data_IF_437729401003
#
_entry.id   IF_437729401003
#
_cell.length_a   1.000
_cell.length_b   1.000
_cell.length_c   1.000
_cell.angle_alpha   90.00
_cell.angle_beta   90.00
_cell.angle_gamma   90.00
#
_symmetry.space_group_name_H-M   'P 1'
#
loop_
_entity.id
_entity.type
_entity.pdbx_description
1 polymer ?
#
# COMPACT_ATOMS: atom_id res chain seq x y z
N UNK A 1 9.08 -3.49 -3.77
CA UNK A 1 8.29 -4.53 -3.48
C UNK A 1 9.25 -6.04 -3.14
N UNK A 2 8.81 -6.82 -2.50
CA UNK A 2 9.39 -7.85 -2.29
C UNK A 2 9.22 -9.50 -3.63
N UNK A 3 8.62 -9.13 -4.48
CA UNK A 3 8.33 -9.54 -5.79
C UNK A 3 7.09 -10.19 -6.26
N UNK A 4 6.09 -9.76 -5.41
CA UNK A 4 4.65 -10.31 -5.78
C UNK A 4 4.54 -10.23 -7.30
N UNK A 5 4.39 -9.48 -8.15
CA UNK A 5 4.27 -9.16 -9.34
C UNK A 5 5.16 -9.21 -9.97
N UNK A 6 6.98 -9.00 -9.44
CA UNK A 6 7.92 -10.06 -10.72
C UNK A 6 7.30 -11.25 -10.84
N UNK A 7 6.95 -12.11 -9.91
CA UNK A 7 6.45 -13.83 -10.24
C UNK A 7 6.15 -13.69 -11.62
N UNK A 8 4.57 -13.09 -11.15
CA UNK A 8 4.05 -13.00 -12.60
C UNK A 8 4.30 -12.91 -13.71
N UNK A 9 4.75 -11.66 -13.86
CA UNK A 9 5.70 -11.17 -14.82
C UNK A 9 6.75 -12.04 -15.71
N UNK A 10 7.44 -12.46 -15.26
CA UNK A 10 8.69 -13.54 -15.04
C UNK A 10 8.12 -14.77 -15.92
N UNK A 11 7.01 -14.91 -15.06
CA UNK A 11 6.38 -16.38 -15.45
C UNK A 11 5.46 -16.46 -17.28
N UNK A 12 5.30 -15.19 -17.32
CA UNK A 12 4.64 -14.22 -18.47
C UNK A 12 5.72 -14.29 -19.76
N UNK A 13 7.12 -14.74 -19.40
CA UNK A 13 8.16 -14.13 -19.92
C UNK A 13 8.55 -12.61 -20.62
N UNK A 14 8.42 -11.67 -19.51
CA UNK A 14 8.28 -10.33 -20.03
C UNK A 14 9.95 -9.99 -18.98
N UNK A 15 10.60 -9.44 -19.77
CA UNK A 15 11.97 -8.97 -18.95
C UNK A 15 11.24 -7.54 -18.03
N UNK A 16 11.96 -7.83 -16.52
CA UNK A 16 11.62 -7.42 -15.81
C UNK A 16 12.66 -6.83 -15.28
N UNK A 17 12.25 -5.12 -14.81
CA UNK A 17 13.49 -4.91 -13.80
C UNK A 17 12.64 -3.62 -12.55
N UNK A 18 12.57 -4.68 -11.15
CA UNK A 18 12.45 -4.28 -10.07
C UNK A 18 13.02 -3.03 -9.47
N UNK A 19 12.17 -2.27 -8.77
CA UNK A 19 12.85 -1.05 -7.86
C UNK A 19 12.08 -1.08 -6.90
N UNK A 20 12.78 -0.65 -5.71
CA UNK A 20 11.88 -0.53 -4.51
C UNK A 20 13.55 0.07 -3.51
N UNK A 21 13.17 1.35 -2.94
CA UNK A 21 13.74 2.43 -1.92
C UNK A 21 14.06 1.46 -0.52
N UNK A 22 13.42 0.85 -0.62
CA UNK A 22 13.36 -0.09 1.16
C UNK A 22 13.94 -1.48 0.87
N UNK A 23 14.23 -2.03 2.21
CA UNK A 23 15.06 -3.29 2.13
C UNK A 23 14.08 -4.03 1.76
N UNK A 24 12.95 -4.00 1.28
CA UNK A 24 12.06 -5.06 0.21
C UNK A 24 12.73 -5.35 -0.96
N UNK A 25 13.80 -4.55 -1.69
CA UNK A 25 14.47 -5.15 -2.67
C UNK A 25 15.08 -6.52 -2.66
N UNK A 26 15.82 -6.15 -1.28
CA UNK A 26 16.38 -7.60 -1.01
C UNK A 26 15.97 -8.78 -1.00
N UNK A 27 14.89 -8.44 -0.50
CA UNK A 27 13.61 -10.03 -0.54
C UNK A 27 13.42 -10.05 -2.13
N UNK A 28 12.88 -9.15 -2.98
CA UNK A 28 12.82 -9.57 -4.52
C UNK A 28 14.15 -10.10 -4.67
N UNK A 29 15.42 -9.44 -4.47
CA UNK A 29 16.55 -10.32 -4.89
C UNK A 29 17.12 -11.47 -4.34
N UNK A 30 16.14 -12.15 -3.49
CA UNK A 30 16.12 -13.28 -3.06
C UNK A 30 15.76 -14.43 -3.32
N UNK A 31 14.12 -14.00 -3.55
CA UNK A 31 13.02 -14.41 -3.82
C UNK A 31 13.19 -14.54 -5.53
N UNK A 32 13.68 -13.86 -6.24
CA UNK A 32 14.07 -13.79 -7.97
C UNK A 32 15.03 -13.50 -8.27
N UNK A 33 16.12 -14.28 -8.16
CA UNK A 33 17.92 -13.67 -8.66
C UNK A 33 18.11 -13.43 -9.45
N UNK A 34 18.93 -11.81 -9.59
CA UNK A 34 19.30 -11.44 -11.22
C UNK A 34 19.45 -12.19 -11.96
N UNK A 35 19.15 -11.89 -13.64
CA UNK A 35 19.52 -13.17 -14.80
C UNK A 35 19.13 -12.12 -15.77
N UNK A 36 19.34 -13.01 -17.06
CA UNK A 36 18.77 -12.18 -17.94
C UNK A 36 17.65 -11.43 -18.43
N UNK A 37 16.76 -12.10 -17.74
CA UNK A 37 15.24 -11.78 -17.57
C UNK A 37 15.06 -10.88 -16.81
N UNK A 38 15.16 -10.88 -14.95
CA UNK A 38 15.35 -10.16 -14.54
C UNK A 38 16.87 -9.00 -13.83
N UNK A 39 16.28 -7.52 -13.64
CA UNK A 39 17.09 -6.13 -13.24
C UNK A 39 16.38 -6.30 -11.95
N UNK A 40 17.33 -5.56 -10.88
CA UNK A 40 16.98 -4.93 -9.69
C UNK A 40 17.71 -3.92 -9.53
N UNK A 41 17.22 -2.83 -9.18
CA UNK A 41 17.58 -1.70 -8.88
C UNK A 41 17.21 -1.07 -7.30
N UNK A 42 17.92 -0.57 -6.39
CA UNK A 42 17.40 0.28 -5.34
C UNK A 42 17.63 1.66 -5.56
N UNK A 43 16.29 2.10 -5.73
CA UNK A 43 16.60 3.62 -5.61
C UNK A 43 15.14 4.22 -5.64
N UNK A 44 15.20 5.52 -5.75
CA UNK A 44 14.11 6.07 -5.39
C UNK A 44 13.19 6.69 -6.66
N UNK A 45 11.71 6.47 -6.58
CA UNK A 45 10.47 7.03 -7.69
C UNK A 45 11.01 8.35 -8.21
N UNK A 46 11.34 9.00 -7.43
CA UNK A 46 11.01 10.00 -7.63
C UNK A 46 12.85 10.73 -8.49
N UNK A 47 13.69 9.80 -8.41
CA UNK A 47 15.30 9.95 -8.84
C UNK A 47 15.59 8.25 -9.58
N UNK A 48 14.62 7.31 -10.72
CA UNK A 48 15.11 6.74 -11.05
C UNK A 48 16.16 6.51 -12.05
N UNK A 49 17.20 5.57 -12.34
CA UNK A 49 18.39 5.75 -12.47
C UNK A 49 18.22 5.13 -14.01
N UNK A 50 17.47 5.52 -14.69
CA UNK A 50 17.13 4.70 -16.14
C UNK A 50 16.93 6.13 -16.78
N UNK A 51 17.48 5.68 -18.21
CA UNK A 51 17.18 6.85 -19.17
C UNK A 51 15.39 7.10 -19.72
N UNK A 52 15.17 8.22 -19.80
CA UNK A 52 13.47 8.26 -20.31
C UNK A 52 13.07 7.27 -21.36
N UNK A 53 11.73 7.26 -21.84
CA UNK A 53 11.54 6.38 -23.01
C UNK A 53 11.97 4.58 -22.89
N UNK A 54 12.51 4.30 -21.93
CA UNK A 54 13.27 2.54 -21.91
C UNK A 54 11.97 1.58 -21.67
N UNK A 55 10.71 1.41 -21.51
CA UNK A 55 10.14 0.30 -20.85
C UNK A 55 8.74 0.04 -21.78
N UNK A 56 8.41 -0.78 -22.08
CA UNK A 56 6.85 -0.57 -22.76
C UNK A 56 5.83 -0.63 -22.01
N UNK A 57 6.50 -0.93 -21.12
CA UNK A 57 5.35 -1.03 -19.71
C UNK A 57 5.77 -1.00 -18.45
N UNK A 58 5.16 0.31 -17.70
CA UNK A 58 5.38 0.84 -16.37
C UNK A 58 4.02 0.38 -15.50
N UNK A 59 5.01 -0.46 -14.16
CA UNK A 59 4.14 -1.12 -13.37
C UNK A 59 4.22 -0.32 -11.90
N UNK A 60 3.22 0.55 -11.19
CA UNK A 60 3.59 1.06 -9.83
C UNK A 60 1.95 0.46 -9.06
N UNK A 61 1.83 0.44 -8.43
CA UNK A 61 0.99 -0.34 -7.22
C UNK A 61 0.55 -0.36 -5.94
N UNK A 62 0.09 0.33 -5.49
CA UNK A 62 0.32 0.49 -4.18
C UNK A 62 2.23 1.15 -2.89
N UNK A 63 2.25 2.09 -4.10
CA UNK A 63 3.17 3.13 -3.95
C UNK A 63 2.83 4.54 -3.81
N UNK A 64 2.36 5.18 -4.91
CA UNK A 64 2.42 6.47 -5.36
C UNK A 64 1.84 7.28 -3.78
N UNK A 65 0.86 6.79 -3.18
CA UNK A 65 0.32 7.27 -2.06
C UNK A 65 1.23 7.69 -0.71
N UNK A 66 2.19 6.71 -0.61
CA UNK A 66 3.33 6.90 0.16
C UNK A 66 4.48 8.13 -0.03
N UNK A 67 4.32 8.33 -1.45
CA UNK A 67 5.88 9.06 -1.87
C UNK A 67 5.40 10.73 -1.34
N UNK A 68 6.22 11.61 -1.40
CA UNK A 68 6.50 13.05 -0.35
C UNK A 68 5.58 13.38 -1.79
N UNK A 69 5.42 13.56 -2.90
CA UNK A 69 4.98 13.94 -4.44
C UNK A 69 3.85 12.81 -4.88
N UNK A 70 3.06 12.76 -4.99
CA UNK A 70 2.56 11.66 -5.69
C UNK A 70 2.03 12.40 -7.38
N UNK A 71 1.90 13.30 -7.36
CA UNK A 71 2.47 14.35 -9.27
C UNK A 71 3.44 13.63 -9.30
N UNK A 72 4.94 14.43 -8.96
CA UNK A 72 5.57 14.25 -9.50
C UNK A 72 5.89 12.45 -9.23
N UNK A 73 5.98 12.34 -8.67
CA UNK A 73 6.31 10.76 -8.52
C UNK A 73 5.42 10.16 -10.02
N UNK A 74 4.33 10.08 -10.33
CA UNK A 74 3.36 9.40 -11.50
C UNK A 74 4.43 10.50 -12.64
N UNK A 75 4.49 11.56 -12.69
CA UNK A 75 5.42 12.05 -13.86
C UNK A 75 6.74 11.53 -14.29
N UNK A 76 7.34 11.35 -13.11
CA UNK A 76 8.76 10.35 -13.03
C UNK A 76 8.38 9.14 -13.83
N UNK A 77 7.73 8.40 -13.61
CA UNK A 77 7.12 7.26 -14.01
C UNK A 77 6.68 7.29 -15.35
N UNK A 78 6.08 8.08 -15.84
CA UNK A 78 5.57 8.43 -17.26
C UNK A 78 6.98 8.96 -17.89
N UNK A 79 7.78 9.50 -17.83
CA UNK A 79 9.19 9.62 -18.06
C UNK A 79 10.10 8.35 -18.63
N UNK A 80 9.58 7.35 -18.15
CA UNK A 80 10.20 6.12 -18.21
C UNK A 80 9.53 5.08 -19.03
N UNK A 81 7.82 5.75 -19.61
CA UNK A 81 7.57 4.83 -20.61
C UNK A 81 7.77 5.34 -22.05
N UNK A 82 7.85 4.21 -22.82
CA UNK A 82 8.13 4.57 -24.59
C UNK A 82 6.83 4.80 -24.78
N UNK A 83 7.33 5.97 -26.15
CA UNK A 83 6.24 6.16 -27.14
C UNK A 83 5.25 4.73 -27.27
N UNK A 84 4.12 5.05 -26.73
CA UNK A 84 3.21 4.02 -27.14
C UNK A 84 2.97 2.79 -26.44
N UNK A 85 3.64 3.08 -25.00
CA UNK A 85 3.60 2.28 -24.01
C UNK A 85 2.39 2.30 -22.77
N UNK A 86 2.63 1.70 -21.96
CA UNK A 86 1.42 1.94 -20.83
C UNK A 86 2.59 1.82 -19.08
N UNK A 87 2.10 3.16 -18.91
CA UNK A 87 1.99 3.53 -17.16
C UNK A 87 0.43 2.47 -16.27
N UNK A 88 1.10 2.03 -15.83
CA UNK A 88 -0.40 1.01 -14.64
C UNK A 88 0.02 1.62 -13.52
N UNK A 89 -1.17 2.48 -13.00
CA UNK A 89 -0.85 2.64 -11.66
C UNK A 89 -1.89 2.22 -10.89
N UNK A 90 -2.06 2.49 -9.17
CA UNK A 90 -3.26 2.35 -8.66
C UNK A 90 -2.51 3.89 -7.59
N UNK A 91 -4.06 4.24 -6.75
CA UNK A 91 -3.92 5.25 -5.96
C UNK A 91 -5.33 5.51 -5.38
N UNK A 92 -4.96 5.84 -3.72
CA UNK A 92 -6.25 6.06 -3.37
C UNK A 92 -7.06 7.50 -3.60
N UNK A 93 -8.82 7.50 -4.09
CA UNK A 93 -9.32 8.84 -4.70
C UNK A 93 -9.75 9.17 -2.81
N UNK A 94 -9.86 10.65 -2.55
CA UNK A 94 -10.03 11.33 -1.51
C UNK A 94 -12.05 11.24 -1.93
N UNK A 95 -12.11 9.77 -0.97
CA UNK A 95 -13.58 9.82 -1.01
C UNK A 95 -14.01 10.61 0.94
N UNK A 96 -15.03 11.66 0.12
CA UNK A 96 -15.75 12.43 1.60
C UNK A 96 -16.35 12.13 2.42
N UNK A 97 -16.51 10.91 2.81
CA UNK A 97 -16.93 9.99 3.63
C UNK A 97 -17.72 10.72 4.46
N UNK A 98 -18.66 11.11 4.75
CA UNK A 98 -19.59 12.15 5.89
C UNK A 98 -19.76 10.84 6.92
N UNK A 99 -19.48 11.58 8.12
CA UNK A 99 -19.55 10.63 9.46
C UNK A 99 -18.27 9.24 10.04
N UNK A 100 -17.15 9.66 8.98
CA UNK A 100 -16.51 9.06 9.47
C UNK A 100 -15.45 9.82 10.66
N UNK A 101 -14.88 8.76 11.66
CA UNK A 101 -13.97 9.46 12.31
C UNK A 101 -12.49 9.17 12.15
N UNK A 102 -11.92 8.71 11.49
CA UNK A 102 -10.86 8.16 10.64
C UNK A 102 -9.80 9.64 10.58
N UNK A 103 -10.69 11.09 10.41
CA UNK A 103 -9.59 11.80 9.89
C UNK A 103 -9.45 12.20 11.38
N UNK A 104 -10.12 12.61 12.39
CA UNK A 104 -9.96 12.67 13.84
C UNK A 104 -8.53 11.72 14.42
N UNK A 105 -9.18 10.66 14.28
CA UNK A 105 -7.99 9.09 14.62
C UNK A 105 -6.18 9.84 14.37
N UNK A 106 -6.64 10.43 12.56
CA UNK A 106 -5.20 10.39 11.65
C UNK A 106 -4.89 11.63 12.35
N UNK A 107 -5.11 12.43 12.73
CA UNK A 107 -5.08 14.26 13.07
C UNK A 107 -4.06 14.48 14.85
N UNK A 108 -5.10 12.90 15.73
CA UNK A 108 -4.21 12.77 16.66
C UNK A 108 -2.66 12.07 16.50
N UNK A 109 -3.05 11.22 15.85
CA UNK A 109 -1.76 10.19 15.61
C UNK A 109 -0.42 10.68 15.02
N UNK A 110 -0.79 11.61 14.10
CA UNK A 110 0.13 12.51 13.45
C UNK A 110 0.85 13.78 14.35
N UNK A 111 0.36 13.81 15.28
CA UNK A 111 0.53 14.54 16.84
C UNK A 111 1.73 13.86 18.00
N UNK A 112 1.73 12.32 17.40
CA UNK A 112 2.51 11.23 18.16
C UNK A 112 3.57 11.80 17.89
N UNK A 113 4.87 11.08 18.98
CA UNK A 113 6.01 11.05 18.21
C UNK A 113 6.07 9.59 17.60
N UNK A 114 6.85 9.22 16.35
CA UNK A 114 6.59 8.35 15.65
C UNK A 114 6.54 6.95 16.39
N UNK A 115 7.79 6.78 17.14
CA UNK A 115 7.76 5.36 17.90
C UNK A 115 7.08 4.91 18.90
N UNK A 116 5.78 5.82 19.06
CA UNK A 116 4.39 5.28 19.74
C UNK A 116 3.26 4.74 18.89
N UNK A 117 3.33 5.39 17.71
CA UNK A 117 2.20 5.43 16.75
C UNK A 117 2.21 3.76 16.89
N UNK A 118 2.57 2.91 16.08
CA UNK A 118 2.52 1.35 16.04
C UNK A 118 2.04 0.46 17.08
N UNK A 119 2.77 1.27 18.23
CA UNK A 119 1.73 0.52 20.03
C UNK A 119 0.96 0.89 20.28
N UNK A 120 0.17 2.27 19.70
CA UNK A 120 -0.84 2.70 20.26
C UNK A 120 -2.02 2.13 18.73
N UNK A 121 -1.76 1.71 17.69
CA UNK A 121 -2.17 0.83 16.80
C UNK A 121 -3.00 -0.38 17.14
N UNK A 122 -1.52 -1.27 17.75
CA UNK A 122 -1.99 -2.17 17.91
C UNK A 122 -3.00 -2.89 19.35
N UNK A 123 -2.70 -1.89 20.07
CA UNK A 123 -4.04 -2.04 21.64
C UNK A 123 -5.02 -1.43 20.54
N UNK A 124 -5.23 -0.35 19.78
CA UNK A 124 -6.66 -0.22 19.22
C UNK A 124 -6.95 -1.64 18.55
N UNK A 125 -6.30 -2.74 17.79
CA UNK A 125 -6.56 -2.88 16.91
C UNK A 125 -7.29 -4.47 18.09
N UNK A 126 -6.12 -4.88 18.81
CA UNK A 126 -6.66 -5.81 19.51
C UNK A 126 -7.81 -5.78 20.68
N UNK A 127 -8.14 -4.04 20.52
CA UNK A 127 -9.02 -3.90 21.65
C UNK A 127 -10.57 -3.95 20.67
N UNK A 128 -10.25 -3.37 19.28
CA UNK A 128 -11.43 -2.85 18.65
C UNK A 128 -12.00 -4.00 17.79
N UNK A 129 -10.96 -4.83 17.03
CA UNK A 129 -11.07 -6.00 16.35
C UNK A 129 -12.16 -7.08 16.82
N UNK A 130 -12.20 -7.40 17.56
CA UNK A 130 -13.12 -8.79 18.60
C UNK A 130 -14.68 -7.96 18.30
N UNK A 131 -15.17 -6.57 18.49
CA UNK A 131 -16.01 -6.19 17.86
C UNK A 131 -16.45 -6.14 16.33
N UNK A 132 -15.64 -5.66 15.72
CA UNK A 132 -15.65 -5.87 14.10
C UNK A 132 -15.96 -7.18 13.08
N UNK A 133 -15.54 -8.17 14.04
CA UNK A 133 -15.57 -9.84 14.18
C UNK A 133 -16.87 -10.27 14.56
N UNK A 134 -17.28 -10.30 15.67
CA UNK A 134 -18.89 -9.94 16.31
C UNK A 134 -19.80 -9.56 14.79
N UNK A 135 -20.21 -8.52 15.36
CA UNK A 135 -20.40 -7.85 14.01
C UNK A 135 -20.47 -8.05 12.56
N UNK A 136 -19.71 -8.42 11.71
CA UNK A 136 -19.27 -8.87 10.94
C UNK A 136 -20.68 -9.67 9.97
N UNK A 137 -21.52 -10.26 10.38
CA UNK A 137 -22.69 -10.58 10.08
C UNK A 137 -23.55 -9.68 9.53
N UNK A 138 -24.13 -9.05 10.75
CA UNK A 138 -24.91 -7.56 10.88
C UNK A 138 -24.39 -6.72 10.24
N UNK A 139 -25.42 -6.49 9.45
CA UNK A 139 -24.81 -5.16 8.44
C UNK A 139 -25.00 -3.58 8.90
N UNK A 140 -25.85 -3.34 9.60
CA UNK A 140 -26.50 -2.14 10.23
C UNK A 140 -25.20 -1.77 11.77
N UNK A 141 -25.09 -2.68 12.01
CA UNK A 141 -24.37 -2.52 12.95
C UNK A 141 -22.35 -2.58 12.99
N UNK A 142 -22.33 -3.38 12.02
CA UNK A 142 -21.00 -2.99 10.75
C UNK A 142 -20.83 -2.18 10.56
N UNK A 143 -21.59 -1.58 9.47
CA UNK A 143 -21.55 -0.13 9.07
C UNK A 143 -21.86 0.86 9.96
N UNK A 144 -22.07 0.85 10.99
CA UNK A 144 -22.31 2.10 11.97
C UNK A 144 -20.30 2.17 12.89
N UNK A 145 -20.26 0.64 13.02
CA UNK A 145 -19.30 0.59 13.52
C UNK A 145 -18.15 0.72 12.46
N UNK A 146 -17.82 0.74 11.62
CA UNK A 146 -17.13 1.02 10.41
C UNK A 146 -16.77 2.68 9.98
N UNK A 147 -18.03 3.61 10.49
CA UNK A 147 -17.84 4.84 10.85
C UNK A 147 -17.08 5.56 11.84
N UNK A 148 -17.16 5.09 12.76
CA UNK A 148 -16.74 5.12 14.55
C UNK A 148 -15.53 4.66 14.70
N UNK A 149 -14.85 3.15 13.79
CA UNK A 149 -13.93 2.28 14.15
C UNK A 149 -12.83 3.38 13.08
N UNK A 150 -11.28 3.12 14.04
CA UNK A 150 -10.13 3.82 13.23
C UNK A 150 -9.30 2.81 12.39
N UNK A 151 -10.26 1.49 12.48
CA UNK A 151 -9.62 0.61 11.75
C UNK A 151 -9.83 0.10 10.80
N UNK A 152 -9.28 -0.89 9.83
CA UNK A 152 -9.50 -1.12 8.39
C UNK A 152 -9.78 -2.52 8.77
N UNK A 153 -10.71 -3.06 7.94
CA UNK A 153 -11.02 -4.51 8.66
C UNK A 153 -11.37 -5.39 7.28
N UNK A 154 -10.94 -6.56 7.24
CA UNK A 154 -11.22 -7.91 5.98
C UNK A 154 -12.57 -8.55 6.10
N UNK A 155 -12.76 -9.13 7.36
CA UNK A 155 -13.82 -10.07 7.57
C UNK A 155 -14.95 -10.41 6.76
N UNK A 156 -14.96 -9.21 6.03
CA UNK A 156 -16.41 -9.38 4.96
C UNK A 156 -15.98 -9.02 3.74
N UNK A 157 -14.90 -8.38 3.09
CA UNK A 157 -14.21 -8.66 1.58
C UNK A 157 -13.09 -9.99 1.36
N UNK A 158 -12.55 -10.28 2.80
CA UNK A 158 -11.70 -11.82 2.83
C UNK A 158 -12.00 -12.27 4.29
N UNK A 159 -13.04 -13.23 4.37
CA UNK A 159 -13.89 -13.92 5.41
C UNK A 159 -12.99 -15.04 5.48
N UNK A 160 -12.44 -15.49 4.68
CA UNK A 160 -11.72 -16.79 4.70
C UNK A 160 -9.94 -16.85 5.20
N UNK A 161 -9.93 -15.67 5.65
CA UNK A 161 -8.79 -15.33 5.78
C UNK A 161 -8.19 -15.91 7.59
N UNK A 162 -7.44 -16.59 7.85
CA UNK A 162 -7.42 -17.09 9.14
C UNK A 162 -7.33 -15.90 10.16
N UNK A 163 -7.67 -15.58 11.47
CA UNK A 163 -7.77 -14.68 12.08
C UNK A 163 -6.39 -13.87 12.81
N UNK A 164 -5.51 -15.10 12.78
CA UNK A 164 -3.99 -13.76 12.68
C UNK A 164 -3.39 -13.26 11.30
N UNK A 165 -4.06 -13.34 10.27
CA UNK A 165 -3.92 -12.91 9.06
C UNK A 165 -4.70 -11.58 9.03
N UNK A 166 -5.92 -11.58 9.86
CA UNK A 166 -7.22 -10.82 9.19
C UNK A 166 -6.59 -9.67 10.50
N UNK A 167 -5.68 -10.03 12.09
CA UNK A 167 -5.30 -8.85 12.65
C UNK A 167 -3.84 -8.59 12.27
N UNK A 168 -3.32 -9.20 11.54
CA UNK A 168 -2.15 -8.74 10.58
C UNK A 168 -2.61 -7.52 9.79
N UNK A 169 -3.60 -7.76 8.66
CA UNK A 169 -3.96 -7.07 7.56
C UNK A 169 -4.49 -6.06 8.05
N UNK A 170 -5.18 -5.87 9.60
CA UNK A 170 -5.96 -4.98 9.88
C UNK A 170 -4.90 -4.10 10.50
N UNK A 171 -3.41 -4.25 11.45
CA UNK A 171 -3.00 -4.05 11.90
C UNK A 171 -1.83 -2.50 11.08
N UNK A 172 -1.95 -3.45 9.97
CA UNK A 172 -1.10 -2.77 9.08
C UNK A 172 -1.61 -1.72 8.26
N UNK A 173 -3.24 -1.98 7.46
CA UNK A 173 -3.94 -0.87 7.10
C UNK A 173 -4.38 0.38 7.64
N UNK A 174 -4.79 -0.33 8.67
CA UNK A 174 -4.73 0.84 9.71
C UNK A 174 -3.76 1.98 10.10
N UNK A 175 -2.37 1.31 10.09
CA UNK A 175 -1.35 1.54 10.11
C UNK A 175 -1.50 3.25 8.76
N UNK A 176 -0.99 1.83 7.87
CA UNK A 176 -0.87 3.06 6.51
C UNK A 176 -1.94 4.41 6.57
N UNK A 177 -2.94 4.19 6.60
CA UNK A 177 -4.56 4.77 6.40
C UNK A 177 -4.31 5.92 8.01
N UNK A 178 -3.92 5.66 8.87
CA UNK A 178 -4.29 6.97 9.63
C UNK A 178 -2.52 7.67 10.08
N UNK A 179 -1.65 7.09 9.32
CA UNK A 179 -0.54 7.64 9.19
C UNK A 179 -0.40 8.64 8.34
N UNK A 180 0.68 9.74 8.42
CA UNK A 180 1.62 10.49 7.53
C UNK A 180 2.15 10.32 5.97
N UNK A 181 2.24 8.98 6.07
CA UNK A 181 2.83 8.16 4.66
C UNK A 181 1.34 7.64 3.77
N UNK A 182 -0.06 7.97 4.41
CA UNK A 182 -0.97 8.00 3.57
C UNK A 182 -1.53 8.98 2.73
N UNK A 183 -1.28 9.16 1.33
CA UNK A 183 -1.76 10.52 1.06
C UNK A 183 -3.19 10.25 -0.11
N UNK A 184 -4.14 10.93 -0.64
CA UNK A 184 -4.72 10.68 -1.93
C UNK A 184 -5.02 11.67 -2.40
N UNK A 185 -4.84 11.46 -3.72
CA UNK A 185 -5.06 12.17 -4.71
C UNK A 185 -6.08 12.97 -5.11
N UNK A 186 -6.32 14.36 -5.17
CA UNK A 186 -7.36 14.80 -5.33
C UNK A 186 -7.91 14.71 -6.66
#
# INVERSE_FOLDING_TARGET
GAGRFTEVLLHQGAHVTSVDLSNAVYANAHNFPQNHQHGIAFADILSLPFRPGRFDVVLCLGVIQHTPNSELAISRLYEQVKPGGWLIIDHYTHERRWGNLKPLYRAWLKRMPQERVMPVIERMVDAILPLHRVLRNFYPGWFALCRVSPLTTFYRSLPELPEHLQREFALLDTHDSLTDWFKSIR
#
